data_IF_191172371340
#
_entry.id   IF_191172371340
#
_cell.length_a   1.000
_cell.length_b   1.000
_cell.length_c   1.000
_cell.angle_alpha   90.00
_cell.angle_beta   90.00
_cell.angle_gamma   90.00
#
_symmetry.space_group_name_H-M   'P 1'
#
loop_
_entity.id
_entity.type
_entity.pdbx_description
1 polymer ?
#
# COMPACT_ATOMS: atom_id res chain seq x y z
N UNK A 1 -54.31 -19.36 37.89
CA UNK A 1 -53.66 -19.03 38.13
C UNK A 1 -52.09 -19.01 37.19
N UNK A 2 -52.39 -18.86 36.11
CA UNK A 2 -51.40 -18.54 34.49
C UNK A 2 -51.26 -17.61 34.21
N UNK A 3 -52.42 -16.44 34.17
CA UNK A 3 -52.34 -15.26 33.32
C UNK A 3 -51.16 -14.88 34.27
N UNK A 4 -50.72 -14.49 35.70
CA UNK A 4 -49.68 -13.56 36.38
C UNK A 4 -47.96 -13.91 35.74
N UNK A 5 -47.92 -15.42 35.95
CA UNK A 5 -46.36 -16.09 35.18
C UNK A 5 -46.45 -15.59 33.24
N UNK A 6 -47.49 -15.70 32.97
CA UNK A 6 -47.48 -15.26 31.11
C UNK A 6 -47.32 -13.95 31.42
N UNK A 7 -47.56 -12.53 31.91
CA UNK A 7 -47.06 -11.50 31.70
C UNK A 7 -45.89 -11.16 32.46
N UNK A 8 -45.31 -11.46 33.76
CA UNK A 8 -43.80 -12.16 33.83
C UNK A 8 -42.91 -12.60 32.70
N UNK A 9 -43.39 -13.77 31.98
CA UNK A 9 -42.54 -13.99 31.40
C UNK A 9 -42.54 -13.13 29.67
N UNK A 10 -43.44 -12.55 29.58
CA UNK A 10 -43.92 -11.98 28.36
C UNK A 10 -43.15 -10.29 28.64
N UNK A 11 -43.05 -9.94 29.79
CA UNK A 11 -41.97 -8.68 29.93
C UNK A 11 -40.70 -8.80 30.20
N UNK A 12 -40.77 -10.17 30.58
CA UNK A 12 -38.88 -10.32 30.23
C UNK A 12 -38.72 -10.58 28.95
N UNK A 13 -39.43 -11.74 28.06
CA UNK A 13 -38.65 -11.69 26.66
C UNK A 13 -38.72 -10.17 26.13
N UNK A 14 -39.83 -8.89 26.44
CA UNK A 14 -39.77 -7.97 25.76
C UNK A 14 -38.77 -7.15 26.30
N UNK A 15 -38.22 -7.07 27.61
CA UNK A 15 -37.22 -6.76 28.04
C UNK A 15 -35.34 -6.93 27.65
N UNK A 16 -35.41 -8.37 27.27
CA UNK A 16 -34.42 -9.09 26.64
C UNK A 16 -34.11 -8.47 25.29
N UNK A 17 -35.34 -8.94 24.41
CA UNK A 17 -35.59 -8.51 23.36
C UNK A 17 -34.96 -7.07 23.02
N UNK A 18 -35.70 -6.17 23.90
CA UNK A 18 -35.00 -4.94 23.51
C UNK A 18 -33.65 -4.63 23.98
N UNK A 19 -33.08 -5.11 24.61
CA UNK A 19 -31.54 -5.35 24.87
C UNK A 19 -30.71 -5.94 23.88
N UNK A 20 -31.20 -7.16 23.40
CA UNK A 20 -30.53 -7.52 22.16
C UNK A 20 -30.70 -6.63 21.03
N UNK A 21 -31.67 -5.91 20.97
CA UNK A 21 -32.17 -5.09 19.39
C UNK A 21 -31.35 -4.00 20.14
N UNK A 22 -30.99 -3.56 21.10
CA UNK A 22 -30.24 -2.17 21.26
C UNK A 22 -28.66 -2.84 21.37
N UNK A 23 -28.28 -3.77 21.39
CA UNK A 23 -27.37 -4.29 21.47
C UNK A 23 -26.81 -4.98 19.81
N UNK A 24 -27.58 -5.39 18.92
CA UNK A 24 -27.53 -5.62 17.44
C UNK A 24 -27.62 -4.13 16.83
N UNK A 25 -28.46 -2.98 17.39
CA UNK A 25 -28.12 -1.20 17.05
C UNK A 25 -26.96 -1.31 17.37
N UNK A 26 -26.29 -1.17 18.37
CA UNK A 26 -24.66 -0.63 18.79
C UNK A 26 -23.98 -1.58 17.58
N UNK A 27 -23.93 -2.43 16.71
CA UNK A 27 -22.66 -3.40 16.36
C UNK A 27 -23.09 -2.93 15.04
N UNK A 28 -23.98 -1.96 14.36
CA UNK A 28 -23.99 -1.44 13.08
C UNK A 28 -22.91 -0.24 13.09
N UNK A 29 -22.09 0.10 13.84
CA UNK A 29 -21.69 1.31 14.04
C UNK A 29 -20.12 0.46 13.17
N UNK A 30 -20.00 0.69 11.49
CA UNK A 30 -18.98 0.45 10.46
C UNK A 30 -17.74 1.26 11.92
N UNK A 31 -16.75 0.87 11.90
CA UNK A 31 -15.83 1.30 12.78
C UNK A 31 -14.89 1.62 11.66
N UNK A 32 -14.93 2.82 11.67
CA UNK A 32 -14.13 3.70 10.36
C UNK A 32 -13.02 3.20 10.71
N UNK A 33 -12.41 2.25 9.78
CA UNK A 33 -10.50 2.62 9.47
C UNK A 33 -10.60 3.47 8.80
N UNK A 34 -9.88 4.59 9.30
CA UNK A 34 -9.32 5.26 8.83
C UNK A 34 -7.84 4.51 8.00
N UNK A 35 -7.95 5.00 7.08
CA UNK A 35 -7.09 4.85 5.87
C UNK A 35 -6.16 5.36 6.75
N UNK A 36 -5.00 4.78 7.29
CA UNK A 36 -3.82 5.05 7.67
C UNK A 36 -2.76 6.07 7.08
N UNK A 37 -3.24 6.23 5.60
CA UNK A 37 -2.74 6.94 4.89
C UNK A 37 -1.55 6.14 4.20
N UNK A 38 -1.65 4.81 4.48
CA UNK A 38 -0.54 4.01 3.98
C UNK A 38 -0.71 3.10 3.03
N UNK A 39 0.03 3.34 1.20
CA UNK A 39 -0.35 2.61 0.75
C UNK A 39 0.81 1.63 0.10
N UNK A 40 0.35 -0.03 0.14
CA UNK A 40 2.04 -0.50 -0.42
C UNK A 40 2.18 -0.57 -1.67
N UNK A 41 3.30 0.04 -2.43
CA UNK A 41 3.98 -0.16 -3.37
C UNK A 41 4.46 -1.42 -3.71
N UNK A 42 4.47 -2.08 -4.89
CA UNK A 42 5.01 -3.24 -5.60
C UNK A 42 6.31 -2.61 -6.85
N UNK A 43 7.36 -2.47 -6.78
CA UNK A 43 7.91 -1.89 -7.44
C UNK A 43 8.72 -3.29 -8.16
N UNK A 44 8.67 -3.76 -9.65
CA UNK A 44 9.04 -4.44 -10.08
C UNK A 44 10.74 -4.47 -11.28
N UNK A 45 11.18 -4.87 -11.72
CA UNK A 45 12.59 -4.51 -12.82
C UNK A 45 12.67 -5.54 -13.35
N UNK A 46 13.87 -5.56 -13.86
CA UNK A 46 14.61 -6.52 -14.51
C UNK A 46 15.59 -6.67 -14.49
N UNK A 47 16.53 -7.56 -13.89
CA UNK A 47 17.96 -7.91 -13.54
C UNK A 47 18.70 -7.25 -14.52
N UNK A 48 19.59 -6.44 -14.87
CA UNK A 48 20.63 -6.03 -15.50
C UNK A 48 21.54 -6.75 -15.92
N UNK A 49 22.08 -7.06 -17.11
CA UNK A 49 23.62 -7.63 -16.80
C UNK A 49 24.65 -6.39 -16.53
N UNK A 50 25.99 -7.06 -16.01
CA UNK A 50 27.37 -6.38 -16.14
C UNK A 50 27.86 -5.63 -17.52
N UNK A 51 27.53 -6.23 -18.42
CA UNK A 51 27.72 -5.85 -19.57
C UNK A 51 26.46 -5.70 -20.42
N UNK A 52 25.32 -4.62 -19.61
CA UNK A 52 24.50 -4.81 -20.60
C UNK A 52 23.16 -5.59 -20.18
N UNK A 53 23.69 -7.12 -21.21
CA UNK A 53 22.79 -8.16 -20.99
C UNK A 53 23.47 -9.19 -20.71
N UNK A 54 24.30 -9.07 -20.15
CA UNK A 54 25.55 -10.24 -20.46
C UNK A 54 26.27 -10.15 -18.93
N UNK A 55 26.12 -11.72 -17.84
CA UNK A 55 26.82 -11.14 -16.69
C UNK A 55 25.74 -10.93 -15.61
N UNK A 56 26.51 -10.29 -14.34
CA UNK A 56 25.22 -10.40 -13.47
C UNK A 56 26.04 -8.99 -12.55
N UNK A 57 25.50 -8.11 -12.75
CA UNK A 57 25.04 -6.96 -12.20
C UNK A 57 25.66 -6.89 -10.42
N UNK A 58 26.67 -6.30 -10.10
CA UNK A 58 27.14 -6.33 -7.87
C UNK A 58 25.88 -5.83 -7.63
N UNK A 59 25.48 -4.30 -7.70
CA UNK A 59 25.10 -3.87 -6.75
C UNK A 59 23.64 -2.90 -7.69
N UNK A 60 22.61 -3.05 -6.56
CA UNK A 60 21.55 -1.61 -7.07
C UNK A 60 21.64 -0.54 -6.27
N UNK A 61 21.22 0.83 -6.45
CA UNK A 61 21.06 1.78 -5.59
C UNK A 61 19.39 2.60 -6.05
N UNK A 62 18.62 1.59 -5.27
CA UNK A 62 17.25 2.02 -5.80
C UNK A 62 16.71 3.33 -5.05
N UNK A 63 16.31 4.29 -4.87
CA UNK A 63 15.75 5.38 -4.35
C UNK A 63 14.37 5.99 -4.90
N UNK A 64 13.64 6.47 -3.83
CA UNK A 64 12.71 7.33 -4.08
C UNK A 64 12.77 8.85 -3.28
N UNK A 65 11.79 9.58 -4.25
CA UNK A 65 11.57 11.25 -3.43
C UNK A 65 10.23 11.22 -3.75
N UNK A 66 9.84 11.90 -2.21
CA UNK A 66 8.63 12.25 -1.99
C UNK A 66 8.30 13.68 -2.26
N UNK A 67 6.98 14.09 -3.11
CA UNK A 67 6.96 15.69 -3.78
C UNK A 67 7.63 16.28 -5.02
N UNK A 68 8.99 15.97 -4.68
CA UNK A 68 9.89 16.38 -5.98
C UNK A 68 10.41 15.73 -6.72
N UNK A 69 10.63 15.50 -7.63
CA UNK A 69 10.87 14.91 -9.11
C UNK A 69 12.17 14.55 -8.82
N UNK A 70 12.79 12.82 -8.84
CA UNK A 70 13.89 12.78 -9.59
C UNK A 70 14.07 13.15 -11.06
N UNK A 71 15.12 13.77 -11.60
CA UNK A 71 15.25 14.44 -13.02
C UNK A 71 16.44 14.17 -13.74
N UNK A 72 17.76 14.14 -12.79
CA UNK A 72 19.04 14.06 -13.07
C UNK A 72 19.59 13.33 -11.58
N UNK A 73 20.74 13.36 -12.03
CA UNK A 73 21.59 12.04 -10.77
C UNK A 73 21.88 12.78 -9.49
N UNK A 74 21.92 14.34 -9.68
CA UNK A 74 22.17 15.22 -8.24
C UNK A 74 20.98 15.08 -7.72
N UNK A 75 19.34 15.40 -8.22
CA UNK A 75 18.17 14.86 -7.94
C UNK A 75 18.09 13.60 -6.73
N UNK A 76 18.74 12.50 -7.55
CA UNK A 76 18.25 11.06 -7.03
C UNK A 76 19.46 10.73 -5.96
N UNK A 77 20.96 11.54 -5.97
CA UNK A 77 21.48 11.17 -4.68
C UNK A 77 20.62 11.44 -3.74
N UNK A 78 20.22 12.90 -3.96
CA UNK A 78 19.16 13.35 -2.50
C UNK A 78 17.94 12.03 -2.22
N UNK A 79 17.60 11.36 -2.97
CA UNK A 79 16.81 10.31 -2.17
C UNK A 79 17.02 9.38 -1.50
N UNK A 80 15.58 8.84 -0.86
CA UNK A 80 15.84 7.73 0.62
C UNK A 80 16.17 6.51 -0.36
N UNK A 81 17.06 5.85 0.21
CA UNK A 81 17.70 4.68 -0.07
C UNK A 81 16.56 3.62 0.13
N UNK A 82 16.25 2.89 -1.15
CA UNK A 82 15.74 1.79 -0.53
C UNK A 82 16.68 0.28 -0.18
N UNK A 83 16.55 -0.44 1.35
CA UNK A 83 17.82 -1.63 0.70
C UNK A 83 17.35 -2.90 0.03
N UNK A 84 18.49 -2.86 -1.26
CA UNK A 84 18.30 -3.80 -2.23
C UNK A 84 19.15 -4.82 -2.03
N UNK A 85 18.91 -6.43 -2.46
CA UNK A 85 19.49 -7.47 -2.54
C UNK A 85 20.31 -7.53 -3.73
N UNK A 86 21.58 -8.12 -3.30
CA UNK A 86 22.45 -8.19 -4.98
C UNK A 86 21.67 -8.46 -6.23
N UNK A 87 21.78 -7.99 -7.04
CA UNK A 87 21.19 -7.96 -8.46
C UNK A 87 21.07 -9.82 -9.06
N UNK A 88 20.13 -10.53 -9.27
CA UNK A 88 20.17 -11.75 -9.76
C UNK A 88 20.59 -11.69 -11.20
N UNK A 89 20.76 -12.82 -12.30
CA UNK A 89 21.62 -13.45 -13.32
C UNK A 89 20.46 -12.12 -14.45
N UNK A 90 21.15 -11.90 -15.27
CA UNK A 90 20.36 -10.76 -16.40
C UNK A 90 19.39 -11.16 -16.76
N UNK A 91 17.95 -10.59 -16.61
CA UNK A 91 16.92 -10.77 -17.57
C UNK A 91 16.06 -11.35 -16.94
N UNK A 92 16.64 -12.19 -14.96
CA UNK A 92 15.21 -12.16 -14.33
C UNK A 92 14.54 -10.88 -13.97
N UNK A 93 13.57 -11.57 -13.56
CA UNK A 93 12.39 -10.52 -13.13
C UNK A 93 12.44 -10.13 -11.32
N UNK A 94 12.96 -9.05 -10.75
CA UNK A 94 12.83 -8.64 -9.29
C UNK A 94 11.55 -8.04 -8.79
N UNK A 95 11.73 -7.84 -7.65
CA UNK A 95 10.91 -6.94 -7.18
C UNK A 95 10.80 -6.19 -6.03
N UNK A 96 10.58 -5.71 -4.90
CA UNK A 96 10.40 -5.11 -3.46
C UNK A 96 9.07 -4.40 -3.40
N UNK A 97 8.79 -4.87 -2.52
CA UNK A 97 7.41 -4.28 -1.51
C UNK A 97 7.58 -3.08 -0.44
N UNK A 98 7.35 -2.16 -0.36
CA UNK A 98 7.67 -1.18 0.31
C UNK A 98 5.77 -0.48 0.78
N UNK A 99 5.76 -0.25 2.15
CA UNK A 99 4.95 1.03 2.35
C UNK A 99 4.98 2.37 2.94
N UNK A 100 3.97 2.92 1.79
CA UNK A 100 4.81 4.44 2.48
C UNK A 100 3.45 5.31 2.29
N UNK A 101 3.03 6.27 3.26
CA UNK A 101 2.36 7.28 3.13
C UNK A 101 2.19 7.32 2.06
N UNK A 102 0.35 8.13 1.58
CA UNK A 102 -0.28 8.80 1.09
C UNK A 102 0.55 10.06 0.68
N UNK A 103 0.50 9.83 -0.75
CA UNK A 103 1.91 11.02 -0.89
C UNK A 103 1.85 10.88 -2.61
N UNK A 104 3.03 12.01 -3.36
CA UNK A 104 3.38 11.68 -4.78
C UNK A 104 4.95 11.49 -3.92
N UNK A 105 5.35 10.02 -4.76
CA UNK A 105 6.83 9.30 -4.91
C UNK A 105 7.38 9.68 -6.28
N UNK A 106 8.41 9.17 -6.00
CA UNK A 106 9.48 9.39 -7.39
C UNK A 106 10.40 8.02 -7.00
N UNK A 107 10.52 7.32 -8.43
CA UNK A 107 11.39 5.96 -7.90
C UNK A 107 12.45 5.95 -9.50
N UNK A 108 13.39 5.89 -8.87
CA UNK A 108 14.71 5.62 -9.74
C UNK A 108 15.76 4.28 -9.23
N UNK A 109 16.30 3.97 -10.34
CA UNK A 109 17.58 2.73 -9.99
C UNK A 109 19.00 2.82 -10.98
N UNK A 110 19.86 2.99 -10.30
CA UNK A 110 20.70 2.70 -10.83
C UNK A 110 21.81 1.19 -10.43
N UNK A 111 22.52 1.09 -11.25
CA UNK A 111 23.45 -0.42 -11.51
C UNK A 111 24.72 -0.39 -11.40
N UNK A 112 25.43 -1.44 -10.59
CA UNK A 112 27.30 -1.27 -10.56
C UNK A 112 27.59 -2.46 -11.22
N UNK A 113 28.42 -2.35 -11.72
CA UNK A 113 29.43 -3.57 -12.07
C UNK A 113 30.61 -3.90 -10.68
N UNK A 114 31.13 -4.82 -11.10
CA UNK A 114 32.35 -5.17 -10.05
C UNK A 114 33.04 -4.23 -9.95
N UNK A 115 33.74 -3.40 -10.64
CA UNK A 115 34.49 -1.99 -10.81
C UNK A 115 33.45 -0.72 -10.78
N UNK A 116 32.86 -0.50 -9.21
CA UNK A 116 31.58 0.69 -9.65
C UNK A 116 31.47 1.50 -10.48
N UNK A 117 31.16 0.89 -11.78
CA UNK A 117 30.88 1.96 -12.54
C UNK A 117 29.28 2.15 -12.68
N UNK A 118 28.54 3.22 -12.10
CA UNK A 118 27.25 2.88 -12.10
C UNK A 118 26.72 3.62 -13.52
N UNK A 119 25.49 2.62 -13.80
CA UNK A 119 24.78 3.22 -15.11
C UNK A 119 24.02 4.64 -15.29
N UNK A 120 23.47 4.96 -15.99
CA UNK A 120 22.55 5.95 -16.39
C UNK A 120 21.36 5.65 -15.59
N UNK A 121 20.91 6.84 -15.02
CA UNK A 121 19.10 6.34 -14.44
C UNK A 121 18.64 5.49 -15.02
N UNK A 122 17.82 4.80 -14.79
CA UNK A 122 16.58 4.78 -14.78
C UNK A 122 15.35 5.26 -15.40
N UNK A 123 14.18 4.90 -16.15
CA UNK A 123 13.36 5.84 -16.51
C UNK A 123 12.90 5.60 -15.10
N UNK A 124 11.48 7.39 -14.69
CA UNK A 124 11.60 7.60 -13.54
C UNK A 124 9.89 7.53 -13.35
N UNK A 125 9.97 6.23 -12.22
CA UNK A 125 8.31 6.24 -11.95
C UNK A 125 7.88 7.25 -10.86
N UNK A 126 6.61 7.44 -11.55
CA UNK A 126 5.95 8.34 -10.59
C UNK A 126 4.90 7.98 -9.58
N UNK A 127 4.69 7.85 -8.77
CA UNK A 127 3.14 7.11 -8.01
C UNK A 127 2.42 7.93 -7.08
N UNK A 128 1.30 8.36 -7.45
CA UNK A 128 0.44 8.96 -6.26
C UNK A 128 -0.44 7.66 -5.68
N UNK A 129 0.24 7.73 -4.17
CA UNK A 129 -0.53 6.74 -3.18
C UNK A 129 -1.39 7.91 -2.65
N UNK A 130 -3.02 7.93 -2.93
CA UNK A 130 -4.14 8.34 -2.56
C UNK A 130 -4.60 7.96 -1.13
N UNK A 131 -4.79 9.07 -0.14
CA UNK A 131 -5.69 8.63 0.90
C UNK A 131 -7.07 8.29 0.24
N UNK A 132 -7.74 7.33 0.73
CA UNK A 132 -9.01 6.63 0.24
C UNK A 132 -9.66 7.24 1.11
N UNK A 133 -10.60 7.88 1.00
CA UNK A 133 -11.70 8.71 2.06
C UNK A 133 -12.39 7.82 2.57
N UNK A 134 -12.33 8.00 4.22
CA UNK A 134 -12.65 7.12 5.13
C UNK A 134 -14.34 6.25 4.62
N UNK A 135 -14.60 6.79 3.76
CA UNK A 135 -15.94 6.33 2.84
C UNK A 135 -16.70 6.40 1.52
N UNK A 136 -15.66 6.30 0.32
CA UNK A 136 -16.89 6.42 -0.91
C UNK A 136 -17.52 5.09 -1.02
N UNK A 137 -18.74 5.60 -0.05
CA UNK A 137 -19.65 5.06 -0.49
C UNK A 137 -20.41 5.18 -2.06
N UNK A 138 -20.65 4.62 -3.29
CA UNK A 138 -20.86 4.69 -4.54
C UNK A 138 -22.22 4.02 -4.35
N UNK A 139 -23.21 5.42 -4.75
CA UNK A 139 -24.87 5.05 -4.85
C UNK A 139 -24.64 4.36 -6.61
N UNK A 140 -25.38 3.47 -6.52
CA UNK A 140 -25.82 2.62 -7.54
C UNK A 140 -27.37 3.45 -7.82
N UNK A 141 -27.16 4.53 -8.48
CA UNK A 141 -28.95 4.84 -9.26
C UNK A 141 -29.23 3.64 -9.78
N UNK A 142 -30.19 3.09 -8.95
CA UNK A 142 -30.81 2.09 -9.73
C UNK A 142 -31.95 3.15 -10.94
N UNK A 143 -32.14 3.12 -12.00
CA UNK A 143 -32.71 3.70 -13.19
C UNK A 143 -33.94 2.46 -13.10
N UNK A 144 -35.00 3.60 -12.36
CA UNK A 144 -36.51 3.09 -12.04
C UNK A 144 -36.99 2.44 -13.78
#
# INVERSE_FOLDING_TARGET
MNKLLIYHRLVYILRSLSIIILIVLLQSKSLLFADDGVGTVQLTWTAPGDDGVEGVATQYDLRYRADDPITEDSTFYLGIVIPTQAPDTAGALEEYIIELPAGVYFFAIKTADEVPNWSELSNIVMLNIGVLPPDSVYFILLQL
#
